data_IF_329838148570
#
_entry.id   IF_329838148570
#
_cell.length_a   1.000
_cell.length_b   1.000
_cell.length_c   1.000
_cell.angle_alpha   90.00
_cell.angle_beta   90.00
_cell.angle_gamma   90.00
#
_symmetry.space_group_name_H-M   'P 1'
#
loop_
_entity.id
_entity.type
_entity.pdbx_description
1 polymer ?
#
# COMPACT_ATOMS: atom_id res chain seq x y z
N UNK A 1 46.85 20.23 -87.29
CA UNK A 1 45.41 20.80 -87.39
C UNK A 1 45.16 20.11 -86.43
N UNK A 2 44.54 20.47 -85.19
CA UNK A 2 43.45 19.77 -83.79
C UNK A 2 44.38 18.20 -83.14
N UNK A 3 44.57 18.52 -81.53
CA UNK A 3 43.72 18.69 -80.71
C UNK A 3 42.85 17.53 -79.91
N UNK A 4 43.09 17.45 -79.04
CA UNK A 4 42.76 16.44 -77.73
C UNK A 4 41.49 15.38 -78.16
N UNK A 5 41.13 14.48 -77.10
CA UNK A 5 41.12 14.40 -75.57
C UNK A 5 40.66 12.47 -75.49
N UNK A 6 41.12 12.29 -74.32
CA UNK A 6 40.42 11.52 -73.63
C UNK A 6 39.43 12.22 -72.61
N UNK A 7 37.99 12.28 -71.98
CA UNK A 7 37.52 10.79 -71.23
C UNK A 7 36.33 10.55 -71.19
N UNK A 8 35.62 9.13 -70.42
CA UNK A 8 34.65 8.72 -70.40
C UNK A 8 33.86 9.73 -69.81
N UNK A 9 32.07 9.62 -69.45
CA UNK A 9 31.32 10.60 -68.83
C UNK A 9 29.80 10.51 -70.17
N UNK A 10 28.79 9.94 -69.54
CA UNK A 10 27.44 9.94 -70.17
C UNK A 10 26.94 8.60 -71.59
N UNK A 11 26.30 7.96 -71.25
CA UNK A 11 25.09 7.90 -71.69
C UNK A 11 24.34 6.85 -71.01
N UNK A 12 23.40 7.36 -69.89
CA UNK A 12 22.16 7.69 -69.52
C UNK A 12 20.99 7.69 -69.92
N UNK A 13 19.89 7.02 -70.21
CA UNK A 13 18.84 7.48 -71.11
C UNK A 13 18.34 6.61 -71.62
N UNK A 14 17.53 5.72 -71.44
CA UNK A 14 16.17 5.32 -72.00
C UNK A 14 15.96 3.79 -71.20
N UNK A 15 14.47 3.67 -70.73
CA UNK A 15 13.50 4.50 -70.24
C UNK A 15 13.13 4.47 -69.10
N UNK A 16 12.70 4.76 -67.83
CA UNK A 16 11.51 4.58 -67.31
C UNK A 16 10.36 4.51 -67.16
N UNK A 17 9.46 4.33 -67.12
CA UNK A 17 8.23 5.33 -67.00
C UNK A 17 7.10 3.74 -67.02
N UNK A 18 6.02 3.67 -66.17
CA UNK A 18 4.83 3.38 -65.79
C UNK A 18 4.90 1.88 -64.90
N UNK A 19 4.45 1.80 -63.61
CA UNK A 19 3.42 2.76 -63.01
C UNK A 19 3.00 2.29 -61.59
N UNK A 20 3.14 3.51 -60.92
CA UNK A 20 3.37 3.64 -59.65
C UNK A 20 1.02 3.48 -59.77
N UNK A 21 0.17 2.92 -59.71
CA UNK A 21 -1.12 3.16 -58.93
C UNK A 21 -2.16 2.24 -58.62
N UNK A 22 -2.26 2.32 -57.14
CA UNK A 22 -3.47 2.07 -55.98
C UNK A 22 -3.96 0.17 -56.61
N UNK A 23 -3.61 0.23 -55.15
CA UNK A 23 -4.93 -0.80 -54.13
C UNK A 23 -4.57 -0.96 -52.63
N UNK A 24 -4.71 -0.29 -51.71
CA UNK A 24 -4.51 -0.32 -50.47
C UNK A 24 -6.03 -1.69 -50.24
N UNK A 25 -5.84 -3.00 -49.18
CA UNK A 25 -7.04 -3.30 -48.62
C UNK A 25 -8.20 -3.52 -49.86
N UNK A 26 -7.59 -4.84 -50.07
CA UNK A 26 -8.92 -6.30 -50.25
C UNK A 26 -8.18 -7.19 -50.45
N UNK A 27 -8.72 -8.02 -49.43
CA UNK A 27 -8.51 -9.22 -48.96
C UNK A 27 -7.68 -10.29 -49.13
N UNK A 28 -6.67 -10.99 -48.50
CA UNK A 28 -7.38 -12.03 -48.39
C UNK A 28 -8.09 -13.23 -48.88
N UNK A 29 -8.05 -13.51 -49.95
CA UNK A 29 -7.84 -14.86 -50.49
C UNK A 29 -7.36 -14.61 -52.16
N UNK A 30 -6.81 -15.90 -52.70
CA UNK A 30 -6.27 -16.37 -54.41
C UNK A 30 -5.08 -15.46 -53.93
N UNK A 31 -3.88 -16.10 -53.86
CA UNK A 31 -2.62 -16.33 -54.58
C UNK A 31 -1.95 -17.51 -54.28
N UNK A 32 -2.25 -18.84 -55.00
CA UNK A 32 -2.28 -20.00 -54.91
C UNK A 32 -1.22 -20.08 -56.60
N UNK A 33 -0.83 -19.49 -57.33
CA UNK A 33 0.15 -19.50 -57.94
C UNK A 33 1.16 -18.44 -58.19
N UNK A 34 2.37 -18.53 -57.63
CA UNK A 34 3.91 -18.54 -58.09
C UNK A 34 3.95 -18.34 -58.91
N UNK A 35 3.96 -17.48 -60.03
CA UNK A 35 4.12 -17.39 -61.17
C UNK A 35 5.89 -16.75 -61.40
N UNK A 36 6.87 -18.15 -61.37
CA UNK A 36 8.55 -17.56 -61.08
C UNK A 36 8.43 -17.13 -62.24
N UNK A 37 9.35 -15.80 -62.66
CA UNK A 37 10.05 -15.60 -63.94
C UNK A 37 11.17 -16.26 -64.31
N UNK A 38 11.31 -17.21 -65.17
CA UNK A 38 12.27 -17.91 -65.18
C UNK A 38 13.66 -16.48 -65.80
N UNK A 39 14.97 -16.49 -65.34
CA UNK A 39 15.98 -15.77 -65.82
C UNK A 39 16.92 -16.35 -66.38
N UNK A 40 17.47 -15.71 -66.70
CA UNK A 40 18.76 -16.28 -67.49
C UNK A 40 20.53 -17.64 -66.56
N UNK A 41 19.75 -17.34 -65.18
CA UNK A 41 20.39 -17.98 -64.06
C UNK A 41 20.00 -19.27 -64.17
N UNK A 42 18.87 -19.54 -64.44
CA UNK A 42 17.95 -20.92 -64.88
C UNK A 42 18.86 -22.11 -66.28
N UNK A 43 19.61 -21.53 -66.76
CA UNK A 43 20.15 -21.96 -67.79
C UNK A 43 21.59 -22.50 -67.92
N UNK A 44 21.91 -22.72 -66.76
CA UNK A 44 23.89 -22.52 -67.21
C UNK A 44 24.12 -23.92 -66.14
N UNK A 45 24.20 -24.93 -67.41
CA UNK A 45 24.76 -25.95 -66.72
C UNK A 45 26.57 -26.25 -67.16
N UNK A 46 26.79 -25.33 -66.01
CA UNK A 46 28.46 -25.17 -66.20
C UNK A 46 29.28 -25.39 -64.60
N UNK A 47 30.17 -26.71 -64.77
CA UNK A 47 31.02 -26.85 -63.65
C UNK A 47 31.45 -26.91 -62.06
N UNK A 48 31.53 -27.98 -61.54
CA UNK A 48 31.46 -28.01 -59.95
C UNK A 48 32.00 -26.63 -58.97
N UNK A 49 33.12 -25.81 -59.45
CA UNK A 49 32.85 -24.26 -59.29
C UNK A 49 32.44 -23.46 -58.55
N UNK A 50 31.50 -23.22 -59.86
CA UNK A 50 30.34 -22.67 -59.83
C UNK A 50 28.85 -22.58 -59.35
N UNK A 51 28.96 -23.95 -58.90
CA UNK A 51 27.71 -24.70 -57.93
C UNK A 51 28.20 -24.04 -56.36
N UNK A 52 29.19 -24.20 -56.04
CA UNK A 52 29.14 -23.03 -54.58
C UNK A 52 28.72 -21.49 -54.52
N UNK A 53 29.40 -21.02 -55.43
CA UNK A 53 28.65 -19.81 -55.47
C UNK A 53 27.62 -19.50 -55.94
N UNK A 54 27.15 -20.33 -56.78
CA UNK A 54 25.40 -20.71 -57.42
C UNK A 54 24.83 -20.82 -56.33
N UNK A 55 24.93 -21.81 -55.52
CA UNK A 55 24.32 -22.31 -54.21
C UNK A 55 24.32 -20.82 -52.78
N UNK A 56 25.55 -20.65 -52.94
CA UNK A 56 25.26 -19.19 -52.27
C UNK A 56 24.93 -17.89 -52.64
N UNK A 57 24.93 -17.94 -53.42
CA UNK A 57 23.73 -16.59 -54.80
C UNK A 57 22.23 -17.39 -54.25
N UNK A 58 22.38 -18.00 -54.76
CA UNK A 58 20.55 -18.76 -54.43
C UNK A 58 20.53 -18.61 -52.91
N UNK A 59 21.19 -19.36 -51.81
CA UNK A 59 20.81 -18.75 -50.44
C UNK A 59 21.05 -17.49 -49.94
N UNK A 60 21.70 -16.81 -50.76
CA UNK A 60 21.87 -14.63 -50.55
C UNK A 60 20.08 -13.95 -51.40
N UNK A 61 20.17 -14.84 -51.99
CA UNK A 61 18.93 -14.72 -53.08
C UNK A 61 17.52 -15.14 -51.87
N UNK A 62 17.52 -15.97 -51.31
CA UNK A 62 16.41 -16.88 -49.84
C UNK A 62 16.71 -15.53 -49.17
N UNK A 63 17.98 -15.15 -48.68
CA UNK A 63 17.98 -14.56 -47.70
C UNK A 63 17.11 -13.17 -47.98
N UNK A 64 17.61 -12.31 -49.06
CA UNK A 64 16.99 -11.05 -49.67
C UNK A 64 15.81 -10.97 -49.55
N UNK A 65 15.36 -12.21 -50.17
CA UNK A 65 13.92 -12.01 -50.02
C UNK A 65 12.92 -12.18 -49.15
N UNK A 66 13.57 -13.19 -47.81
CA UNK A 66 12.71 -13.41 -46.57
C UNK A 66 12.98 -11.65 -45.97
N UNK A 67 12.17 -11.38 -45.87
CA UNK A 67 11.82 -10.33 -44.60
C UNK A 67 12.14 -10.63 -43.41
N UNK A 68 13.38 -10.96 -42.78
CA UNK A 68 13.42 -11.04 -41.32
C UNK A 68 13.54 -9.62 -40.96
N UNK A 69 12.83 -10.12 -39.18
CA UNK A 69 12.16 -9.24 -38.48
C UNK A 69 13.49 -8.57 -38.06
N UNK A 70 13.65 -7.40 -38.10
CA UNK A 70 14.93 -6.63 -37.31
C UNK A 70 14.37 -6.28 -35.88
N UNK A 71 13.22 -6.33 -35.51
CA UNK A 71 13.06 -6.66 -34.14
C UNK A 71 14.03 -7.38 -33.06
N UNK A 72 14.39 -6.49 -31.97
CA UNK A 72 15.40 -6.87 -30.57
C UNK A 72 14.58 -8.48 -30.61
N UNK A 73 15.18 -9.60 -30.54
CA UNK A 73 14.75 -11.47 -29.62
C UNK A 73 14.41 -10.72 -28.44
N UNK A 74 13.04 -11.52 -28.43
CA UNK A 74 12.04 -11.00 -27.45
C UNK A 74 11.29 -10.35 -27.12
N UNK A 75 11.58 -8.69 -28.02
CA UNK A 75 10.65 -7.56 -28.46
C UNK A 75 9.25 -7.91 -28.31
N UNK A 76 8.39 -7.58 -27.31
CA UNK A 76 7.07 -7.28 -27.54
C UNK A 76 6.41 -6.10 -27.49
N UNK A 77 5.12 -6.38 -28.09
CA UNK A 77 4.09 -5.04 -27.91
C UNK A 77 2.92 -5.34 -27.78
N UNK A 78 2.29 -5.07 -26.45
CA UNK A 78 0.36 -5.99 -25.79
C UNK A 78 0.73 -7.36 -26.04
N UNK A 79 1.66 -7.90 -25.13
CA UNK A 79 2.12 -9.79 -25.23
C UNK A 79 2.23 -9.95 -26.64
N UNK A 80 2.21 -9.43 -28.13
CA UNK A 80 2.38 -10.29 -29.43
C UNK A 80 4.29 -9.95 -29.44
N UNK A 81 4.73 -10.58 -30.65
CA UNK A 81 6.24 -10.13 -30.84
C UNK A 81 5.89 -8.71 -31.40
N UNK A 82 6.84 -7.79 -31.31
CA UNK A 82 6.97 -6.66 -31.73
C UNK A 82 7.65 -6.92 -33.79
N UNK A 83 6.88 -6.64 -34.62
CA UNK A 83 7.15 -6.57 -35.94
C UNK A 83 7.83 -5.48 -36.26
N UNK A 84 8.97 -4.84 -36.71
CA UNK A 84 10.12 -4.26 -37.61
C UNK A 84 9.64 -3.95 -38.96
N UNK A 85 8.35 -3.30 -39.53
CA UNK A 85 8.13 -3.50 -40.96
C UNK A 85 9.09 -2.54 -41.32
N UNK A 86 9.63 -2.69 -42.68
CA UNK A 86 10.62 -1.90 -43.30
C UNK A 86 10.38 -0.65 -43.92
N UNK A 87 9.55 -0.09 -43.37
CA UNK A 87 9.10 1.13 -43.54
C UNK A 87 8.92 2.19 -42.38
N UNK A 88 9.13 1.80 -41.00
CA UNK A 88 8.60 2.41 -40.20
C UNK A 88 9.90 2.12 -39.03
N UNK A 89 10.87 3.23 -39.13
CA UNK A 89 12.04 3.73 -38.00
C UNK A 89 11.29 2.87 -36.63
N UNK A 90 12.24 1.63 -35.83
CA UNK A 90 12.01 1.49 -34.11
C UNK A 90 11.58 3.01 -33.51
N UNK A 91 10.82 3.08 -32.79
CA UNK A 91 10.82 3.93 -32.01
C UNK A 91 12.19 3.90 -30.93
N UNK A 92 13.11 5.25 -31.01
CA UNK A 92 14.42 4.98 -30.25
C UNK A 92 14.28 6.49 -29.71
N UNK A 93 14.41 6.34 -28.21
CA UNK A 93 14.71 7.35 -26.60
C UNK A 93 15.96 7.66 -26.95
N UNK A 94 16.01 8.97 -26.93
CA UNK A 94 17.60 9.96 -26.34
C UNK A 94 17.37 9.89 -25.31
N UNK A 95 18.05 9.25 -23.96
CA UNK A 95 18.48 9.49 -22.34
C UNK A 95 19.46 9.74 -21.74
N UNK A 96 19.50 10.47 -20.63
CA UNK A 96 21.16 10.76 -20.27
C UNK A 96 20.61 9.64 -19.08
N UNK A 97 21.34 8.66 -18.60
CA UNK A 97 21.19 7.39 -18.06
C UNK A 97 22.43 7.87 -16.43
N UNK A 98 23.81 8.34 -17.10
CA UNK A 98 24.68 8.47 -16.10
C UNK A 98 25.04 9.57 -15.68
N UNK A 99 25.60 9.91 -14.59
CA UNK A 99 26.29 10.66 -13.82
C UNK A 99 27.26 11.64 -14.80
N UNK A 100 27.67 10.80 -15.74
CA UNK A 100 28.67 11.61 -17.09
C UNK A 100 27.59 12.35 -17.78
N UNK A 101 26.34 12.50 -17.60
CA UNK A 101 25.35 13.30 -18.39
C UNK A 101 25.69 12.87 -19.99
N UNK A 102 26.12 11.83 -20.61
CA UNK A 102 26.04 11.13 -21.92
C UNK A 102 25.11 10.90 -22.61
N UNK A 103 24.44 11.86 -23.31
CA UNK A 103 23.03 10.72 -24.10
C UNK A 103 22.88 9.29 -24.87
N UNK A 104 22.90 8.30 -24.06
CA UNK A 104 22.22 7.05 -24.60
C UNK A 104 21.42 7.30 -25.74
N UNK A 105 21.10 6.27 -26.70
CA UNK A 105 20.25 6.19 -27.94
C UNK A 105 19.61 4.80 -27.12
N UNK A 106 18.27 4.61 -26.52
CA UNK A 106 17.81 3.44 -26.41
C UNK A 106 16.59 3.11 -27.15
N UNK A 107 16.64 1.39 -27.33
CA UNK A 107 15.03 1.32 -27.98
C UNK A 107 14.60 1.15 -26.57
N UNK A 108 13.46 1.63 -26.60
CA UNK A 108 12.51 1.15 -25.20
C UNK A 108 11.36 0.15 -25.33
N UNK A 109 11.55 -0.83 -26.51
CA UNK A 109 11.14 -2.07 -26.24
C UNK A 109 11.69 -3.18 -26.52
N UNK A 110 13.14 -3.07 -26.36
CA UNK A 110 14.10 -3.55 -26.19
C UNK A 110 14.04 -4.46 -24.67
N UNK A 111 13.97 -5.82 -24.32
CA UNK A 111 14.41 -5.94 -22.79
C UNK A 111 15.80 -6.24 -22.75
N UNK A 112 16.64 -6.16 -23.47
CA UNK A 112 17.98 -5.75 -23.29
C UNK A 112 18.39 -4.31 -22.82
N UNK A 113 17.82 -3.89 -23.27
CA UNK A 113 17.87 -2.34 -23.20
C UNK A 113 17.81 -1.76 -21.79
N UNK A 114 19.39 -0.91 -21.52
CA UNK A 114 19.30 -0.02 -19.69
C UNK A 114 17.65 0.55 -19.50
N UNK A 115 16.95 -0.11 -17.88
CA UNK A 115 16.33 0.55 -17.83
C UNK A 115 16.17 2.31 -17.51
N UNK A 116 15.23 3.25 -17.79
CA UNK A 116 15.30 4.15 -17.61
C UNK A 116 14.93 4.62 -16.60
N UNK A 117 14.40 3.49 -15.51
CA UNK A 117 13.65 3.91 -14.06
C UNK A 117 14.76 2.81 -12.97
N UNK A 118 15.63 2.56 -13.12
CA UNK A 118 16.19 1.79 -12.17
C UNK A 118 15.95 0.83 -12.50
N UNK A 119 15.21 0.30 -11.69
CA UNK A 119 15.07 -1.44 -11.65
C UNK A 119 13.80 -1.73 -12.17
N UNK A 120 12.85 -0.98 -12.61
CA UNK A 120 11.85 -1.04 -13.60
C UNK A 120 12.17 -1.36 -15.26
N UNK A 121 11.34 -2.55 -15.67
CA UNK A 121 11.91 -2.77 -17.00
C UNK A 121 11.26 -1.08 -18.08
N UNK A 122 11.81 -1.03 -18.97
CA UNK A 122 11.03 0.23 -20.03
C UNK A 122 9.79 -0.75 -20.50
N UNK A 123 9.69 -2.46 -20.63
CA UNK A 123 8.68 -2.92 -21.41
C UNK A 123 7.37 -3.12 -20.35
N UNK A 124 7.66 -3.30 -18.94
CA UNK A 124 6.57 -3.74 -17.91
C UNK A 124 5.81 -2.37 -18.19
N UNK A 125 6.46 -1.09 -18.42
CA UNK A 125 5.54 0.64 -18.33
C UNK A 125 4.77 0.35 -19.63
N UNK A 126 5.04 -0.38 -21.16
CA UNK A 126 4.74 -0.28 -22.12
C UNK A 126 3.43 -1.37 -21.63
N UNK A 127 3.99 -2.28 -21.14
CA UNK A 127 2.67 -3.50 -21.76
C UNK A 127 1.70 -3.17 -20.39
N UNK A 128 1.48 -1.98 -19.60
CA UNK A 128 1.36 -1.54 -18.54
C UNK A 128 0.21 -0.61 -19.20
N UNK A 129 0.77 -0.07 -20.10
CA UNK A 129 -0.02 0.87 -20.99
C UNK A 129 0.07 2.58 -19.90
N UNK A 130 1.13 2.40 -19.63
CA UNK A 130 1.99 3.80 -18.74
C UNK A 130 2.81 4.22 -19.89
N UNK A 131 2.79 4.29 -21.03
CA UNK A 131 4.30 4.90 -21.89
C UNK A 131 4.45 6.05 -21.33
N UNK A 132 3.10 6.92 -20.88
CA UNK A 132 3.64 8.40 -20.67
C UNK A 132 4.53 8.81 -19.75
N UNK A 133 4.07 7.63 -18.74
CA UNK A 133 4.76 7.56 -17.05
C UNK A 133 6.23 7.39 -17.17
N UNK A 134 6.93 6.37 -18.78
CA UNK A 134 7.90 5.75 -18.71
C UNK A 134 8.89 7.27 -19.59
N UNK A 135 8.70 8.41 -19.94
CA UNK A 135 9.34 9.47 -20.41
C UNK A 135 8.99 10.62 -19.43
N UNK A 136 8.81 10.20 -18.36
CA UNK A 136 8.90 11.66 -16.98
C UNK A 136 10.06 10.96 -15.86
N UNK A 137 10.43 12.19 -15.53
CA UNK A 137 11.31 11.98 -14.56
C UNK A 137 11.28 11.50 -13.13
N UNK A 138 9.74 11.82 -13.28
CA UNK A 138 8.97 11.03 -11.95
C UNK A 138 8.28 9.81 -11.98
N UNK A 139 8.45 8.61 -12.84
CA UNK A 139 7.45 7.89 -13.58
C UNK A 139 7.35 7.01 -12.21
N UNK A 140 8.91 6.58 -11.70
CA UNK A 140 8.44 5.89 -10.66
C UNK A 140 7.53 5.91 -9.31
N UNK A 141 7.42 7.85 -9.17
CA UNK A 141 7.01 7.59 -7.85
C UNK A 141 4.95 8.27 -8.25
N UNK A 142 5.07 8.60 -9.69
CA UNK A 142 3.74 8.50 -10.13
C UNK A 142 2.26 7.74 -10.08
N UNK A 143 1.74 8.01 -9.40
CA UNK A 143 0.33 7.15 -9.29
C UNK A 143 -0.40 7.67 -10.89
N UNK A 144 -0.16 6.45 -11.78
CA UNK A 144 -0.89 6.39 -12.81
C UNK A 144 -2.51 6.67 -13.08
N UNK A 145 -3.27 5.67 -11.97
CA UNK A 145 -4.59 5.57 -12.01
C UNK A 145 -5.27 6.33 -10.84
N UNK A 146 -4.71 7.34 -10.07
CA UNK A 146 -4.82 8.11 -8.88
C UNK A 146 -6.05 7.12 -8.03
N UNK A 147 -5.16 5.78 -7.65
CA UNK A 147 -5.95 4.90 -6.49
C UNK A 147 -4.78 5.03 -5.22
N UNK A 148 -4.02 5.47 -4.99
CA UNK A 148 -3.08 5.87 -4.27
C UNK A 148 -1.73 4.95 -4.21
N UNK A 149 -1.53 4.59 -5.09
CA UNK A 149 -0.19 3.44 -4.90
C UNK A 149 0.67 4.34 -6.48
N UNK A 150 2.14 4.05 -5.84
CA UNK A 150 2.93 4.64 -7.00
C UNK A 150 3.35 3.21 -8.06
N UNK A 151 3.73 3.29 -9.07
CA UNK A 151 4.15 2.92 -10.15
C UNK A 151 5.16 1.56 -9.72
N UNK A 152 6.37 1.89 -8.88
CA UNK A 152 6.69 1.30 -7.95
C UNK A 152 5.99 0.30 -7.17
N UNK A 153 5.30 0.80 -6.59
CA UNK A 153 4.49 0.14 -4.81
C UNK A 153 3.95 -1.35 -6.04
N UNK A 154 3.45 -0.57 -7.40
CA UNK A 154 2.75 -1.96 -8.34
C UNK A 154 3.45 -2.68 -9.00
N UNK A 155 4.85 -2.39 -9.30
CA UNK A 155 5.48 -3.29 -10.10
C UNK A 155 6.08 -4.25 -8.90
N UNK A 156 6.63 -3.64 -7.90
CA UNK A 156 6.72 -4.72 -6.58
C UNK A 156 5.61 -5.64 -6.42
N UNK A 157 4.19 -5.16 -6.04
CA UNK A 157 2.95 -6.24 -5.94
C UNK A 157 2.46 -6.87 -6.99
N UNK A 158 3.41 -6.76 -8.20
CA UNK A 158 2.81 -7.08 -9.66
C UNK A 158 1.28 -7.16 -10.18
N UNK A 159 0.56 -5.61 -9.60
CA UNK A 159 -0.58 -5.06 -9.82
C UNK A 159 -0.28 -4.43 -11.28
N UNK A 160 -1.70 -3.57 -11.77
CA UNK A 160 -1.81 -2.89 -12.89
C UNK A 160 -2.51 -2.00 -12.31
N UNK A 161 -1.05 -0.66 -12.82
CA UNK A 161 -0.86 0.51 -12.61
C UNK A 161 -1.89 1.80 -14.03
N UNK A 162 -2.82 0.91 -14.70
CA UNK A 162 -3.24 1.73 -15.15
C UNK A 162 -4.74 1.17 -14.81
N UNK A 163 -5.02 0.57 -13.42
CA UNK A 163 -6.70 -0.08 -13.28
C UNK A 163 -6.57 0.42 -11.84
N UNK A 164 -7.01 0.88 -11.97
CA UNK A 164 -7.51 1.27 -10.36
C UNK A 164 -8.47 0.65 -9.18
N UNK A 165 -9.05 -0.69 -9.66
CA UNK A 165 -9.09 -1.58 -8.75
C UNK A 165 -8.07 -2.80 -9.01
N UNK A 166 -7.24 -2.60 -9.03
CA UNK A 166 -5.86 -3.70 -9.18
C UNK A 166 -4.91 -3.12 -8.27
N UNK A 167 -5.24 -2.60 -6.93
CA UNK A 167 -4.07 -2.54 -6.13
C UNK A 167 -2.95 -3.28 -5.44
N UNK A 168 -2.02 -2.96 -4.68
CA UNK A 168 -1.59 -3.37 -3.52
C UNK A 168 -2.14 -3.71 -2.41
N UNK A 169 -2.14 -4.89 -1.44
CA UNK A 169 -2.12 -4.60 0.03
C UNK A 169 -1.99 -3.11 0.49
N UNK A 170 -3.14 -3.04 1.06
CA UNK A 170 -2.99 -1.24 2.32
C UNK A 170 -1.73 -1.66 3.25
N UNK A 171 -1.57 -2.79 3.52
CA UNK A 171 -0.02 -3.15 4.68
C UNK A 171 0.62 -3.53 4.18
N UNK A 172 2.00 -2.96 3.14
CA UNK A 172 2.65 -3.98 2.61
C UNK A 172 3.81 -4.61 3.37
N UNK A 173 4.14 -5.49 3.81
CA UNK A 173 5.56 -6.63 4.45
C UNK A 173 6.80 -5.71 4.32
N UNK A 174 6.85 -5.65 3.20
CA UNK A 174 7.86 -5.36 2.48
C UNK A 174 8.82 -3.85 2.83
N UNK A 175 8.18 -3.22 3.98
CA UNK A 175 9.08 -1.93 4.73
C UNK A 175 8.46 -0.69 3.89
N UNK A 176 7.50 -0.78 2.86
CA UNK A 176 7.07 0.31 2.40
C UNK A 176 5.97 1.09 3.75
N UNK A 177 5.79 2.37 3.40
CA UNK A 177 4.97 2.99 4.80
C UNK A 177 3.01 2.44 4.32
N UNK A 178 2.71 1.94 5.48
CA UNK A 178 0.86 1.60 5.48
C UNK A 178 0.08 2.59 4.66
N UNK A 179 -0.98 2.43 4.25
CA UNK A 179 -1.43 3.42 3.36
C UNK A 179 -2.89 3.63 4.34
N UNK A 180 -2.55 3.88 5.63
CA UNK A 180 -3.26 4.39 6.40
C UNK A 180 -2.61 5.31 6.82
N UNK A 181 -3.33 6.24 7.60
CA UNK A 181 -3.37 7.22 9.26
C UNK A 181 -3.84 7.88 10.10
N UNK A 182 -3.45 7.99 10.99
CA UNK A 182 -3.80 8.07 12.80
C UNK A 182 -4.59 9.52 12.69
N UNK A 183 -5.62 10.03 12.39
CA UNK A 183 -6.55 11.08 11.98
C UNK A 183 -6.96 12.05 13.19
N UNK A 184 -7.28 10.42 14.28
CA UNK A 184 -7.58 11.34 15.59
C UNK A 184 -7.75 10.04 16.78
N UNK A 185 -6.61 10.92 17.84
CA UNK A 185 -6.59 9.90 18.84
C UNK A 185 -7.56 11.38 20.08
N UNK A 186 -8.80 10.34 20.70
CA UNK A 186 -9.55 11.22 21.97
C UNK A 186 -9.04 9.96 22.86
N UNK A 187 -8.75 10.89 23.96
CA UNK A 187 -8.67 10.25 25.38
C UNK A 187 -9.92 10.30 26.51
N UNK A 188 -10.97 9.79 26.93
CA UNK A 188 -11.60 9.67 27.88
C UNK A 188 -11.42 9.53 28.62
N UNK A 189 -11.59 10.55 29.90
CA UNK A 189 -10.95 10.54 31.62
C UNK A 189 -12.06 10.17 32.64
N UNK A 190 -12.46 9.16 33.39
CA UNK A 190 -12.91 9.22 34.28
C UNK A 190 -12.02 8.81 35.85
N UNK A 191 -13.03 9.16 37.12
CA UNK A 191 -12.41 8.70 38.30
C UNK A 191 -13.72 7.89 38.71
N UNK A 192 -13.13 6.33 38.92
CA UNK A 192 -14.03 5.90 40.09
C UNK A 192 -14.12 5.81 41.29
N UNK A 193 -14.24 6.58 42.38
CA UNK A 193 -14.09 6.48 44.01
C UNK A 193 -14.61 5.45 44.81
N UNK A 194 -14.27 4.82 45.67
CA UNK A 194 -14.81 4.32 46.59
C UNK A 194 -15.22 4.97 47.60
N UNK A 195 -16.35 5.07 48.90
CA UNK A 195 -16.51 5.87 49.90
C UNK A 195 -15.71 5.29 51.41
N UNK A 196 -14.77 5.67 51.99
CA UNK A 196 -13.62 5.89 52.66
C UNK A 196 -14.39 4.66 53.88
N UNK A 197 -15.62 4.95 54.23
CA UNK A 197 -16.00 4.32 55.51
C UNK A 197 -16.11 2.73 55.34
N UNK A 198 -16.19 2.40 54.09
CA UNK A 198 -16.34 0.81 53.44
C UNK A 198 -14.99 0.46 53.66
N UNK A 199 -13.90 0.99 53.30
CA UNK A 199 -12.44 0.73 53.67
C UNK A 199 -12.04 0.58 55.08
N UNK A 200 -12.61 1.05 56.03
CA UNK A 200 -12.12 0.93 57.69
C UNK A 200 -12.99 0.17 58.04
N UNK A 201 -13.99 -0.64 57.75
CA UNK A 201 -15.24 -1.43 58.16
C UNK A 201 -14.21 -3.06 58.29
N UNK A 202 -14.98 -3.29 59.82
CA UNK A 202 -14.04 -4.03 60.32
C UNK A 202 -14.54 -5.74 59.94
N UNK A 203 -15.84 -5.58 59.68
CA UNK A 203 -15.86 -6.54 58.44
C UNK A 203 -16.37 -6.42 56.95
N UNK A 204 -16.06 -7.16 56.34
CA UNK A 204 -16.45 -6.56 54.71
C UNK A 204 -18.36 -6.66 54.66
N UNK A 205 -18.56 -5.14 54.14
CA UNK A 205 -20.14 -4.91 54.13
C UNK A 205 -20.72 -5.29 53.37
N UNK A 206 -21.99 -5.67 53.18
CA UNK A 206 -23.25 -6.26 51.69
C UNK A 206 -23.31 -5.10 51.16
N UNK A 207 -23.17 -3.61 51.09
CA UNK A 207 -22.95 -2.65 49.98
C UNK A 207 -21.54 -1.65 50.24
N UNK A 208 -21.17 -1.23 48.64
CA UNK A 208 -20.47 0.25 49.04
C UNK A 208 -20.94 1.01 48.41
N UNK A 209 -20.96 2.12 48.85
CA UNK A 209 -21.01 3.94 47.95
C UNK A 209 -19.84 4.11 46.60
N UNK A 210 -20.58 4.37 45.85
CA UNK A 210 -19.36 4.63 44.58
C UNK A 210 -19.51 6.01 44.36
N UNK A 211 -18.89 6.53 43.51
CA UNK A 211 -18.90 7.99 42.78
C UNK A 211 -17.66 7.96 41.92
N UNK A 212 -18.82 8.45 40.96
CA UNK A 212 -17.64 9.01 39.53
C UNK A 212 -17.69 10.16 39.65
N UNK A 213 -16.75 10.33 38.90
CA UNK A 213 -15.93 11.96 38.51
C UNK A 213 -15.50 11.98 36.92
N UNK A 214 -16.17 12.94 36.05
CA UNK A 214 -15.72 13.31 35.05
C UNK A 214 -14.22 13.71 35.02
N UNK A 215 -13.76 14.68 35.93
CA UNK A 215 -12.34 14.94 36.19
C UNK A 215 -11.70 14.44 37.57
N UNK A 216 -10.60 14.26 37.83
CA UNK A 216 -10.00 13.51 38.97
C UNK A 216 -9.86 15.17 40.17
N UNK A 217 -10.22 16.56 39.82
CA UNK A 217 -10.79 17.29 40.22
C UNK A 217 -11.89 17.94 40.31
N UNK A 218 -12.63 17.06 40.00
CA UNK A 218 -14.53 17.61 40.06
C UNK A 218 -14.72 17.76 41.78
N UNK A 219 -15.21 18.21 42.00
CA UNK A 219 -16.27 18.11 43.36
C UNK A 219 -17.52 17.30 43.62
N UNK A 220 -18.36 17.78 42.14
CA UNK A 220 -19.39 17.57 41.83
C UNK A 220 -18.98 15.94 41.14
N UNK A 221 -19.65 14.91 41.98
CA UNK A 221 -19.81 13.49 41.11
C UNK A 221 -20.98 13.37 40.11
N UNK A 222 -20.37 13.15 39.21
CA UNK A 222 -20.90 13.13 38.09
C UNK A 222 -22.18 11.76 38.31
N UNK A 223 -21.62 10.72 38.47
CA UNK A 223 -22.46 9.72 39.40
C UNK A 223 -22.40 9.04 40.85
N UNK A 224 -23.27 8.88 41.25
CA UNK A 224 -23.28 8.26 43.37
C UNK A 224 -24.13 7.25 42.91
N UNK A 225 -24.07 6.29 43.34
CA UNK A 225 -24.98 5.05 43.86
C UNK A 225 -24.27 4.09 44.96
N UNK A 226 -25.40 3.13 45.87
CA UNK A 226 -25.02 2.60 46.57
C UNK A 226 -25.24 0.81 45.75
N UNK A 227 -23.99 -0.10 45.60
CA UNK A 227 -23.91 -1.16 44.62
C UNK A 227 -23.95 -1.95 45.80
N UNK A 228 -23.98 -3.40 44.97
CA UNK A 228 -23.07 -4.91 45.80
C UNK A 228 -22.68 -5.87 44.29
N UNK A 229 -22.37 -6.73 45.50
CA UNK A 229 -21.38 -7.72 44.18
C UNK A 229 -22.99 -8.07 42.83
N UNK A 230 -22.63 -8.01 42.20
CA UNK A 230 -23.39 -8.38 40.80
C UNK A 230 -24.13 -7.18 40.43
N UNK A 231 -24.26 -6.50 40.85
CA UNK A 231 -24.89 -4.96 40.53
C UNK A 231 -23.94 -4.29 39.37
N UNK A 232 -24.52 -4.02 38.76
CA UNK A 232 -23.70 -2.75 37.31
C UNK A 232 -24.00 -1.41 37.67
N UNK A 233 -23.03 -0.69 37.04
CA UNK A 233 -22.88 0.76 36.44
C UNK A 233 -21.93 1.27 35.81
N UNK A 234 -22.44 2.58 35.12
CA UNK A 234 -21.71 3.08 34.33
C UNK A 234 -21.22 4.21 34.08
N UNK A 235 -19.97 4.75 33.36
CA UNK A 235 -19.99 6.06 32.62
C UNK A 235 -21.04 7.49 32.41
N UNK A 236 -21.24 8.06 33.06
CA UNK A 236 -21.74 9.36 32.62
C UNK A 236 -22.19 9.36 30.77
N UNK A 237 -23.29 9.04 30.46
CA UNK A 237 -23.68 9.00 29.13
C UNK A 237 -23.40 7.77 28.40
N UNK A 238 -23.41 6.87 29.66
CA UNK A 238 -23.16 4.92 29.06
C UNK A 238 -24.73 4.85 29.82
N UNK A 239 -25.05 3.73 28.94
CA UNK A 239 -26.12 2.92 29.34
C UNK A 239 -25.98 1.44 28.93
N UNK A 240 -25.00 0.91 29.58
CA UNK A 240 -24.47 -0.61 28.95
C UNK A 240 -24.19 -1.65 30.01
N UNK A 241 -24.49 -0.86 31.37
CA UNK A 241 -24.04 -1.85 32.56
C UNK A 241 -22.03 -2.29 31.98
N UNK A 242 -21.74 -1.07 32.32
CA UNK A 242 -20.68 -1.26 31.72
C UNK A 242 -19.43 -2.01 33.08
N UNK A 243 -19.38 -0.92 33.73
CA UNK A 243 -18.85 -2.05 34.80
C UNK A 243 -19.89 -3.07 36.38
N UNK A 244 -19.33 -4.51 35.92
CA UNK A 244 -20.12 -5.12 36.97
C UNK A 244 -19.21 -5.34 38.10
N UNK A 245 -19.55 -4.69 39.28
CA UNK A 245 -18.80 -4.87 41.23
C UNK A 245 -19.37 -6.82 40.88
N UNK A 246 -18.00 -7.42 41.19
CA UNK A 246 -17.40 -8.62 41.40
C UNK A 246 -17.71 -9.57 42.12
N UNK A 247 -16.84 -8.79 43.20
CA UNK A 247 -16.84 -9.21 44.92
C UNK A 247 -16.02 -7.51 45.54
N UNK A 248 -16.26 -8.36 47.23
CA UNK A 248 -15.50 -7.16 47.73
C UNK A 248 -14.91 -7.96 48.65
N UNK A 249 -13.59 -7.54 48.99
CA UNK A 249 -12.46 -8.25 49.37
C UNK A 249 -11.52 -7.47 50.54
N UNK A 250 -10.58 -7.98 51.05
CA UNK A 250 -9.60 -7.60 51.58
C UNK A 250 -8.26 -7.45 51.22
N UNK A 251 -7.40 -6.37 51.09
CA UNK A 251 -6.52 -6.32 50.61
C UNK A 251 -5.65 -5.25 51.65
N UNK A 252 -4.18 -5.96 51.60
CA UNK A 252 -3.07 -5.00 52.56
C UNK A 252 -2.36 -4.15 51.58
N UNK A 253 -2.27 -2.60 52.33
CA UNK A 253 -1.71 -1.69 52.04
C UNK A 253 -0.78 -1.05 52.80
N UNK A 254 0.42 -0.32 52.57
CA UNK A 254 1.28 0.55 53.84
C UNK A 254 0.14 1.79 54.29
N UNK A 255 0.21 1.34 55.45
CA UNK A 255 -0.21 2.79 56.66
C UNK A 255 0.67 3.40 57.83
N UNK A 256 0.65 3.90 58.52
CA UNK A 256 1.31 4.87 59.10
C UNK A 256 2.12 4.09 60.16
N UNK A 257 1.88 3.15 60.22
CA UNK A 257 1.93 2.04 61.62
C UNK A 257 1.76 0.27 60.81
N UNK A 258 2.20 0.25 59.34
CA UNK A 258 2.68 -0.64 58.96
C UNK A 258 1.79 -1.01 57.97
N UNK A 259 1.14 -2.40 57.84
CA UNK A 259 0.77 -2.88 56.66
C UNK A 259 -1.24 -2.34 57.47
N UNK A 260 -2.22 -2.15 56.61
CA UNK A 260 -3.44 -2.26 56.88
C UNK A 260 -4.09 -2.66 56.19
N UNK A 261 -4.91 -3.83 56.45
CA UNK A 261 -6.02 -4.43 55.83
C UNK A 261 -7.22 -3.95 55.57
N UNK A 262 -7.66 -3.37 54.28
CA UNK A 262 -8.57 -2.63 54.40
C UNK A 262 -9.51 -3.37 53.53
N UNK A 263 -10.77 -2.92 53.48
CA UNK A 263 -12.11 -3.68 52.48
C UNK A 263 -11.82 -2.79 50.90
N UNK A 264 -11.64 -3.80 49.67
CA UNK A 264 -11.35 -3.31 48.56
C UNK A 264 -12.87 -4.17 47.89
N UNK A 265 -13.37 -3.08 46.75
CA UNK A 265 -14.13 -3.36 45.59
C UNK A 265 -13.08 -4.08 44.29
N UNK A 266 -13.74 -4.98 43.82
CA UNK A 266 -13.34 -5.42 42.92
C UNK A 266 -14.20 -5.60 41.41
N UNK A 267 -14.16 -4.76 40.02
CA UNK A 267 -14.67 -4.60 39.09
C UNK A 267 -14.22 -4.90 38.25
N UNK A 268 -15.23 -5.83 37.71
CA UNK A 268 -14.88 -5.99 35.96
C UNK A 268 -15.10 -5.00 34.89
N UNK A 269 -14.50 -4.08 33.98
CA UNK A 269 -14.81 -3.43 32.75
C UNK A 269 -15.41 -4.41 31.79
N UNK A 270 -16.28 -4.26 31.59
CA UNK A 270 -17.24 -5.23 30.41
C UNK A 270 -17.06 -4.03 29.10
N UNK A 271 -16.65 -3.21 29.14
CA UNK A 271 -16.31 -2.06 28.18
C UNK A 271 -14.93 -2.15 27.60
N UNK A 272 -14.15 -2.79 28.26
CA UNK A 272 -12.52 -2.57 27.76
C UNK A 272 -12.68 -4.30 26.65
N UNK A 273 -11.87 -4.25 25.75
CA UNK A 273 -10.95 -5.45 24.91
C UNK A 273 -9.85 -5.50 25.84
N UNK A 274 -9.40 -5.06 26.64
CA UNK A 274 -8.12 -5.68 27.30
C UNK A 274 -8.29 -7.28 28.13
N UNK A 275 -7.32 -8.05 28.28
CA UNK A 275 -7.49 -9.65 28.38
C UNK A 275 -8.03 -9.51 29.75
N UNK A 276 -7.24 -8.40 30.51
CA UNK A 276 -7.32 -8.15 32.09
C UNK A 276 -8.32 -7.40 32.12
N UNK A 277 -9.87 -8.28 32.46
CA UNK A 277 -10.76 -7.41 32.73
C UNK A 277 -11.83 -7.10 33.65
N UNK A 278 -10.71 -7.38 35.10
CA UNK A 278 -10.83 -6.96 36.58
C UNK A 278 -9.87 -5.98 37.36
N UNK A 279 -10.44 -5.16 38.22
CA UNK A 279 -9.18 -4.57 38.53
C UNK A 279 -9.77 -3.83 40.11
N UNK A 280 -8.99 -3.96 41.02
CA UNK A 280 -9.30 -3.47 42.28
C UNK A 280 -9.23 -1.96 42.87
N UNK A 281 -10.75 -1.87 43.39
CA UNK A 281 -10.38 -0.34 43.42
C UNK A 281 -10.41 -0.20 45.21
N UNK A 282 -9.73 0.71 46.00
CA UNK A 282 -9.31 1.06 47.51
C UNK A 282 -9.97 2.08 47.66
N UNK A 283 -10.74 2.32 48.77
CA UNK A 283 -11.63 2.78 49.33
C UNK A 283 -10.98 4.43 50.00
N UNK A 284 -11.37 5.27 49.27
CA UNK A 284 -11.06 6.68 49.82
C UNK A 284 -10.52 6.80 51.10
N UNK A 285 -9.43 7.76 51.62
CA UNK A 285 -9.27 8.07 53.05
C UNK A 285 -9.90 9.91 53.13
N UNK A 286 -10.22 9.88 54.81
CA UNK A 286 -9.86 11.00 55.05
C UNK A 286 -8.50 11.43 55.67
N UNK A 287 -7.72 13.08 54.97
CA UNK A 287 -7.40 13.63 55.68
C UNK A 287 -7.72 14.22 56.39
N UNK A 288 -6.29 15.00 57.66
CA UNK A 288 -7.23 15.68 58.57
C UNK A 288 -7.18 17.62 58.48
N UNK A 289 -6.98 17.93 57.60
CA UNK A 289 -6.95 18.99 56.75
C UNK A 289 -8.00 19.04 55.21
N UNK A 290 -8.94 19.35 55.21
CA UNK A 290 -9.41 19.51 54.09
C UNK A 290 -8.55 20.10 52.76
N UNK A 291 -7.60 20.08 52.56
CA UNK A 291 -7.08 19.62 51.07
C UNK A 291 -6.72 18.21 50.51
N UNK A 292 -7.45 18.36 49.39
CA UNK A 292 -7.77 17.54 48.47
C UNK A 292 -6.87 16.78 47.73
N UNK A 293 -5.98 15.97 48.34
CA UNK A 293 -5.15 15.14 47.70
C UNK A 293 -5.85 14.00 46.72
N UNK A 294 -6.90 14.56 45.74
CA UNK A 294 -7.45 13.74 44.55
C UNK A 294 -6.39 13.74 43.80
N UNK A 295 -5.09 12.78 43.78
CA UNK A 295 -4.34 12.35 42.24
C UNK A 295 -2.99 12.64 42.68
N UNK A 296 -2.53 12.57 43.81
CA UNK A 296 -0.46 12.07 43.58
C UNK A 296 -0.92 10.43 43.76
N UNK A 297 0.25 10.01 43.46
CA UNK A 297 0.67 8.51 42.78
C UNK A 297 0.47 7.44 44.41
N UNK A 298 -0.06 7.67 45.15
CA UNK A 298 -0.68 7.44 46.52
C UNK A 298 -2.16 7.03 46.60
N UNK A 299 -3.08 6.33 45.55
CA UNK A 299 -3.99 6.53 45.31
C UNK A 299 -4.72 5.89 45.76
N UNK A 300 -6.14 7.03 45.86
CA UNK A 300 -7.96 6.37 46.33
C UNK A 300 -8.48 6.61 45.70
N UNK A 301 -8.59 5.82 44.64
CA UNK A 301 -9.66 5.55 43.45
C UNK A 301 -8.82 5.27 42.47
N UNK A 302 -9.73 4.70 41.22
CA UNK A 302 -9.55 3.94 39.68
C UNK A 302 -9.49 5.49 39.01
N UNK A 303 -8.46 5.43 37.94
CA UNK A 303 -8.75 6.10 36.67
C UNK A 303 -8.84 5.22 36.22
N UNK A 304 -9.93 5.83 34.95
CA UNK A 304 -10.53 4.94 33.70
C UNK A 304 -9.91 6.04 32.84
N UNK A 305 -9.41 5.45 31.45
CA UNK A 305 -9.05 6.58 30.72
C UNK A 305 -9.20 5.23 29.26
N UNK A 306 -10.35 5.86 28.67
CA UNK A 306 -10.46 5.56 27.30
C UNK A 306 -9.94 6.25 26.43
N UNK A 307 -9.39 5.11 25.43
CA UNK A 307 -8.65 5.97 24.19
C UNK A 307 -9.53 5.05 23.37
N UNK A 308 -9.88 6.21 22.56
CA UNK A 308 -10.30 5.94 20.77
C UNK A 308 -9.83 6.47 19.96
N UNK A 309 -9.46 5.32 18.83
CA UNK A 309 -8.97 6.37 17.76
C UNK A 309 -9.47 6.30 16.56
N UNK A 310 -9.55 7.34 15.42
CA UNK A 310 -9.74 7.25 14.20
C UNK A 310 -8.63 7.11 13.20
N UNK A 311 -8.32 5.99 12.51
CA UNK A 311 -7.84 5.87 11.25
C UNK A 311 -8.57 6.22 9.92
N UNK A 312 -7.75 6.36 9.02
CA UNK A 312 -8.58 6.48 7.75
C UNK A 312 -7.27 5.83 7.03
N UNK A 313 -8.21 5.22 6.29
CA UNK A 313 -7.75 4.60 4.54
C UNK A 313 -7.28 5.59 3.50
N UNK A 314 -5.92 5.53 3.37
CA UNK A 314 -5.10 6.95 2.17
C UNK A 314 -5.13 6.19 0.77
N UNK A 315 -5.32 5.07 0.53
CA UNK A 315 -5.48 4.32 -0.71
C UNK A 315 -6.14 3.32 -1.29
N UNK A 316 -6.65 2.70 -2.11
CA UNK A 316 -7.58 1.86 -2.89
C UNK A 316 -8.90 2.28 -2.63
N UNK A 317 -9.82 1.75 -3.12
CA UNK A 317 -11.37 1.45 -3.12
C UNK A 317 -12.36 2.31 -2.29
N UNK A 318 -11.29 2.45 -0.80
CA UNK A 318 -12.04 3.10 0.65
C UNK A 318 -11.74 4.52 0.80
N UNK A 319 -10.41 5.38 0.31
CA UNK A 319 -9.68 6.74 0.32
C UNK A 319 -10.96 7.30 0.09
N UNK A 320 -10.71 8.51 0.50
CA UNK A 320 -11.99 9.44 0.93
C UNK A 320 -12.88 9.26 0.80
N UNK A 321 -13.75 7.94 1.13
CA UNK A 321 -14.98 7.41 1.55
C UNK A 321 -15.15 7.73 3.05
N UNK A 322 -16.67 7.72 3.67
CA UNK A 322 -16.20 7.40 4.92
C UNK A 322 -17.04 5.76 5.46
N UNK A 323 -16.81 5.07 4.26
CA UNK A 323 -16.03 3.66 4.76
C UNK A 323 -14.74 3.79 5.08
N UNK A 324 -14.09 4.41 4.98
CA UNK A 324 -12.49 4.10 4.77
C UNK A 324 -12.36 5.07 6.46
N UNK A 325 -12.98 5.33 6.82
CA UNK A 325 -12.49 5.97 8.29
C UNK A 325 -12.91 4.70 9.13
N UNK A 326 -12.22 4.79 10.35
CA UNK A 326 -12.35 3.03 11.38
C UNK A 326 -12.04 3.84 12.34
N UNK A 327 -13.15 3.56 13.62
CA UNK A 327 -12.73 3.70 15.02
C UNK A 327 -12.71 2.81 15.51
N UNK A 328 -11.64 2.92 16.43
CA UNK A 328 -11.28 1.78 16.83
C UNK A 328 -10.73 2.07 18.54
N UNK A 329 -10.69 0.96 19.47
CA UNK A 329 -9.70 1.62 20.78
C UNK A 329 -8.21 0.54 20.74
N UNK A 330 -7.54 0.27 21.69
CA UNK A 330 -6.58 -0.21 22.24
C UNK A 330 -7.40 -2.13 22.64
N UNK A 331 -6.60 -2.73 21.51
CA UNK A 331 -6.90 -3.88 22.10
C UNK A 331 -8.48 -4.72 21.51
N UNK A 332 -9.15 -3.78 20.79
CA UNK A 332 -10.33 -3.59 19.40
C UNK A 332 -9.47 -4.67 18.41
N UNK A 333 -10.33 -5.90 17.88
CA UNK A 333 -10.53 -6.00 16.66
C UNK A 333 -11.02 -5.36 16.13
N UNK A 334 -10.63 -4.93 14.44
CA UNK A 334 -11.41 -4.41 13.59
C UNK A 334 -11.16 -5.00 12.12
N UNK A 335 -11.97 -4.02 11.27
CA UNK A 335 -11.46 -4.66 9.52
C UNK A 335 -11.02 -3.44 9.02
N UNK A 336 -9.84 -3.48 8.19
CA UNK A 336 -9.47 -2.78 7.23
C UNK A 336 -10.47 -2.71 6.52
N UNK A 337 -11.12 -2.00 5.89
CA UNK A 337 -11.52 -2.06 4.36
C UNK A 337 -11.01 -1.52 3.17
N UNK A 338 -11.01 -2.78 2.31
CA UNK A 338 -9.88 -3.18 1.01
C UNK A 338 -8.37 -3.56 1.58
N UNK A 339 -8.42 -4.57 2.86
CA UNK A 339 -7.50 -4.13 3.52
C UNK A 339 -6.30 -4.97 2.32
N UNK A 340 -7.35 -6.27 1.71
CA UNK A 340 -6.39 -6.96 0.59
C UNK A 340 -6.68 -6.47 -0.96
N UNK A 341 -5.52 -6.90 -1.66
CA UNK A 341 -5.86 -6.49 -3.42
C UNK A 341 -7.31 -7.45 -3.92
N UNK A 342 -7.24 -8.59 -3.25
CA UNK A 342 -8.51 -9.13 -3.79
C UNK A 342 -10.33 -8.88 -3.03
N UNK A 343 -9.80 -7.69 -2.59
CA UNK A 343 -11.15 -6.99 -1.86
C UNK A 343 -11.77 -7.91 -0.56
N UNK A 344 -10.68 -8.80 0.03
CA UNK A 344 -11.21 -9.27 0.94
C UNK A 344 -10.61 -8.16 2.19
N UNK A 345 -11.56 -8.44 3.23
CA UNK A 345 -11.07 -7.75 4.56
C UNK A 345 -10.19 -8.35 5.08
N UNK A 346 -9.11 -7.46 5.42
CA UNK A 346 -8.22 -7.69 6.42
C UNK A 346 -8.31 -7.27 7.94
N UNK A 347 -8.13 -8.36 8.49
CA UNK A 347 -8.48 -8.22 9.81
C UNK A 347 -7.32 -7.42 10.91
N UNK A 348 -7.21 -6.77 11.81
CA UNK A 348 -6.34 -5.65 12.45
C UNK A 348 -6.77 -6.12 13.64
N UNK A 349 -5.86 -5.73 15.15
CA UNK A 349 -6.06 -5.53 15.99
C UNK A 349 -5.18 -4.49 16.40
N UNK A 350 -5.68 -3.45 17.43
CA UNK A 350 -4.35 -2.16 17.71
C UNK A 350 -4.27 -2.71 19.01
N UNK A 351 -2.64 -2.60 19.16
CA UNK A 351 -1.64 -3.44 20.55
C UNK A 351 -1.91 -1.32 21.16
N UNK A 352 -1.10 -1.10 20.47
CA UNK A 352 -0.63 0.12 21.17
C UNK A 352 -0.87 1.50 20.83
N UNK A 353 -0.49 2.79 21.05
CA UNK A 353 -0.64 4.14 20.87
C UNK A 353 0.88 4.29 21.23
N UNK A 354 1.66 4.98 20.58
CA UNK A 354 2.87 5.73 20.86
C UNK A 354 2.99 6.97 21.55
N UNK A 355 4.08 7.76 22.01
CA UNK A 355 3.86 9.04 22.51
C UNK A 355 3.85 10.04 21.76
N UNK A 356 3.78 9.51 20.41
CA UNK A 356 3.95 10.37 19.17
C UNK A 356 2.65 10.81 18.63
N UNK A 357 1.40 9.74 19.20
CA UNK A 357 -0.08 9.80 18.85
C UNK A 357 -0.04 8.57 17.39
N UNK A 358 0.96 8.13 17.06
CA UNK A 358 1.09 6.63 15.73
C UNK A 358 0.86 5.64 16.56
N UNK A 359 0.22 4.83 16.10
CA UNK A 359 -0.02 3.32 16.46
C UNK A 359 0.52 2.21 15.73
N UNK A 360 0.30 0.98 16.67
CA UNK A 360 0.76 -0.14 16.46
C UNK A 360 -0.54 -1.21 15.99
N UNK A 361 -0.32 -1.48 14.78
CA UNK A 361 -1.59 -2.42 14.78
C UNK A 361 -1.06 -4.02 14.60
N UNK A 362 -1.63 -4.86 14.60
CA UNK A 362 -1.50 -6.40 14.42
C UNK A 362 -2.44 -6.89 13.36
N UNK A 363 -1.69 -7.33 12.00
CA UNK A 363 -2.36 -8.07 10.93
C UNK A 363 -2.99 -9.38 12.14
N UNK A 364 -4.17 -10.14 11.59
CA UNK A 364 -4.21 -11.51 11.70
C UNK A 364 -3.10 -12.08 10.61
N UNK A 365 -2.33 -12.76 11.41
CA UNK A 365 -1.59 -13.65 10.38
C UNK A 365 -0.18 -12.80 10.33
N UNK A 366 -0.10 -11.58 10.33
CA UNK A 366 1.73 -11.00 10.73
C UNK A 366 2.15 -11.50 11.89
N UNK A 367 3.50 -11.75 11.79
CA UNK A 367 4.61 -11.54 12.88
C UNK A 367 4.93 -10.91 14.07
N UNK A 368 4.77 -9.50 12.57
CA UNK A 368 5.39 -8.73 14.15
C UNK A 368 4.11 -7.19 13.73
N UNK A 369 3.92 -6.65 14.73
CA UNK A 369 2.95 -5.09 14.40
C UNK A 369 3.43 -4.17 13.57
N UNK A 370 2.42 -3.84 12.91
CA UNK A 370 3.22 -2.36 12.07
C UNK A 370 2.40 -1.13 12.48
N UNK A 371 3.43 0.00 12.34
CA UNK A 371 3.34 1.54 12.49
C UNK A 371 2.95 1.89 12.07
N UNK A 372 1.44 2.48 12.38
CA UNK A 372 0.39 3.58 11.05
C UNK A 372 1.07 4.99 11.79
N UNK A 373 1.64 5.79 11.08
CA UNK A 373 1.59 7.25 11.92
C UNK A 373 0.50 7.97 11.73
N UNK A 374 0.79 8.62 12.47
CA UNK A 374 -0.46 10.07 12.73
C UNK A 374 -0.39 10.65 11.62
N UNK A 375 -1.46 10.94 10.95
CA UNK A 375 -1.47 11.96 10.08
C UNK A 375 -0.77 13.43 10.41
N UNK A 376 -0.16 13.89 9.54
CA UNK A 376 0.75 15.40 9.28
C UNK A 376 0.06 16.03 9.41
N UNK A 377 -0.17 16.52 10.31
CA UNK A 377 -1.39 17.88 10.28
C UNK A 377 -0.89 19.03 9.16
N UNK A 378 -2.18 19.45 8.54
CA UNK A 378 -2.18 20.52 7.29
C UNK A 378 -1.62 21.89 8.20
N UNK A 379 -0.74 21.83 7.92
CA UNK A 379 0.04 23.54 8.61
C UNK A 379 -0.88 24.39 7.83
#
# INVERSE_FOLDING_TARGET
MAEHSNPGVKALVTGAILGLASAGFAGYTYMDKVIEPETNISASQGGESLTAEADQVKENLKRDRTVVDVAPEGAKINGQPRIAPLFFSTELWQITLDDQKKNTVVDIYDPAAPSIHGDIPNTWFISNNIADALGRSDGRVLDSDEDGFTNEEEFAAKTCPSAANSYPDLVQTSGAAPKLEVVKVNVARATIVVDNLFGMASSTPASANIRIFAKHTDMTPVWKGDVKPGDSFDLPGEKSGRFTVVRFDKAEFPSFSGMSKENVVVVRDNGTASPNKEFTIRAGSKTSQGSKDYGTPNEKGRRISDTSVTLRVTAGSAAGKPEGEIKTQPYASFVIPGGKADGSELKATLESIDASGSVNIRLDGAESPVNVPKAAGKK
#
